data_IF_373096199596
#
_entry.id   IF_373096199596
#
_cell.length_a   1.000
_cell.length_b   1.000
_cell.length_c   1.000
_cell.angle_alpha   90.00
_cell.angle_beta   90.00
_cell.angle_gamma   90.00
#
_symmetry.space_group_name_H-M   'P 1'
#
loop_
_entity.id
_entity.type
_entity.pdbx_description
1 polymer ?
#
# COMPACT_ATOMS: atom_id res chain seq x y z
N UNK A 1 -26.91 -16.17 -6.12
CA UNK A 1 -25.38 -15.86 -5.76
C UNK A 1 -25.99 -14.24 -4.97
N UNK A 2 -25.82 -13.87 -3.72
CA UNK A 2 -26.15 -12.54 -3.48
C UNK A 2 -25.68 -11.13 -3.56
N UNK A 3 -25.99 -10.36 -4.87
CA UNK A 3 -25.06 -8.91 -5.18
C UNK A 3 -25.15 -7.72 -4.45
N UNK A 4 -24.40 -7.37 -4.31
CA UNK A 4 -23.96 -5.81 -3.72
C UNK A 4 -23.59 -4.42 -4.50
N UNK A 5 -24.82 -3.69 -4.07
CA UNK A 5 -24.09 -2.56 -4.17
C UNK A 5 -22.68 -1.27 -3.48
N UNK A 6 -21.89 -1.26 -4.46
CA UNK A 6 -20.98 -0.88 -4.11
C UNK A 6 -20.12 0.67 -4.06
N UNK A 7 -19.77 1.55 -3.56
CA UNK A 7 -19.28 2.32 -3.38
C UNK A 7 -17.55 2.41 -3.16
N UNK A 8 -17.08 3.30 -4.44
CA UNK A 8 -15.99 4.08 -4.20
C UNK A 8 -15.38 5.22 -3.36
N UNK A 9 -15.23 5.99 -2.47
CA UNK A 9 -14.80 7.14 -2.13
C UNK A 9 -13.42 7.71 -2.54
N UNK A 10 -13.25 8.64 -3.37
CA UNK A 10 -12.32 8.77 -4.13
C UNK A 10 -12.26 8.11 -5.19
N UNK A 11 -13.23 7.94 -5.95
CA UNK A 11 -12.92 7.31 -7.33
C UNK A 11 -11.95 7.70 -8.58
N UNK A 12 -11.90 8.79 -8.15
CA UNK A 12 -10.98 9.35 -9.23
C UNK A 12 -9.28 9.41 -8.41
N UNK A 13 -9.13 9.07 -7.77
CA UNK A 13 -8.13 9.12 -7.61
C UNK A 13 -7.12 7.47 -8.02
N UNK A 14 -5.69 8.06 -7.58
CA UNK A 14 -4.80 6.85 -7.90
C UNK A 14 -5.50 5.13 -7.89
N UNK A 15 -5.44 4.88 -6.19
CA UNK A 15 -6.15 4.14 -5.38
C UNK A 15 -7.73 3.62 -6.34
N UNK A 16 -8.78 4.51 -6.16
CA UNK A 16 -9.49 4.73 -6.58
C UNK A 16 -9.78 3.69 -8.08
N UNK A 17 -8.93 4.44 -9.10
CA UNK A 17 -8.59 3.63 -10.64
C UNK A 17 -8.32 2.65 -10.12
N UNK A 18 -7.19 1.62 -9.12
CA UNK A 18 -7.05 0.57 -8.95
C UNK A 18 -8.21 -0.30 -8.62
N UNK A 19 -8.85 0.01 -7.78
CA UNK A 19 -10.41 -0.74 -7.15
C UNK A 19 -10.88 -0.63 -7.92
N UNK A 20 -11.37 0.21 -9.24
CA UNK A 20 -12.42 0.42 -10.31
C UNK A 20 -11.83 -1.59 -10.96
N UNK A 21 -10.27 -1.13 -11.19
CA UNK A 21 -9.90 -2.43 -12.41
C UNK A 21 -9.85 -3.76 -11.56
N UNK A 22 -9.68 -3.66 -10.22
CA UNK A 22 -9.51 -4.57 -9.67
C UNK A 22 -11.05 -5.18 -9.47
N UNK A 23 -12.11 -4.88 -9.16
CA UNK A 23 -13.42 -4.88 -9.35
C UNK A 23 -13.51 -5.25 -10.63
N UNK A 24 -13.52 -4.98 -11.51
CA UNK A 24 -13.57 -4.82 -13.13
C UNK A 24 -13.32 -6.63 -13.35
N UNK A 25 -12.20 -6.65 -13.45
CA UNK A 25 -11.46 -8.14 -13.11
C UNK A 25 -11.28 -9.22 -12.27
N UNK A 26 -12.06 -9.20 -11.43
CA UNK A 26 -12.38 -10.33 -10.19
C UNK A 26 -14.03 -10.65 -10.85
N UNK A 27 -14.28 -11.91 -10.26
CA UNK A 27 -15.61 -12.25 -9.70
C UNK A 27 -16.84 -11.65 -8.90
N UNK A 28 -16.44 -10.23 -8.08
CA UNK A 28 -17.37 -9.39 -7.58
C UNK A 28 -18.87 -9.43 -7.61
N UNK A 29 -19.64 -9.98 -6.87
CA UNK A 29 -20.99 -9.78 -7.15
C UNK A 29 -21.35 -8.44 -7.26
N UNK A 30 -21.54 -7.83 -8.23
CA UNK A 30 -21.69 -6.06 -8.46
C UNK A 30 -23.26 -6.19 -8.89
N UNK A 31 -23.91 -5.37 -7.81
CA UNK A 31 -25.37 -5.68 -8.58
C UNK A 31 -25.35 -3.55 -8.53
N UNK A 32 -24.69 -2.71 -8.22
CA UNK A 32 -25.05 -1.49 -8.97
C UNK A 32 -23.11 -0.77 -8.25
N UNK A 33 -22.60 -0.05 -8.58
CA UNK A 33 -20.98 0.71 -8.90
C UNK A 33 -21.85 1.95 -8.65
N UNK A 34 -21.63 3.05 -7.45
CA UNK A 34 -21.30 4.26 -7.48
C UNK A 34 -20.03 4.83 -6.86
N UNK A 35 -19.36 5.47 -7.95
CA UNK A 35 -18.29 6.52 -7.77
C UNK A 35 -18.20 7.69 -7.12
N UNK A 36 -17.80 7.82 -5.99
CA UNK A 36 -17.84 8.78 -5.16
C UNK A 36 -16.72 9.62 -5.25
N UNK A 37 -16.47 10.72 -5.10
CA UNK A 37 -15.86 12.14 -4.91
C UNK A 37 -16.04 12.74 -4.09
N UNK A 38 -15.39 14.41 -3.69
CA UNK A 38 -15.49 15.45 -3.13
C UNK A 38 -16.54 16.57 -4.50
N UNK A 39 -17.20 17.52 -4.06
CA UNK A 39 -17.64 18.55 -4.85
C UNK A 39 -17.13 19.05 -5.90
N UNK A 40 -16.04 19.61 -5.73
CA UNK A 40 -15.01 19.44 -7.29
C UNK A 40 -15.20 18.54 -8.00
N UNK A 41 -15.58 17.37 -7.96
CA UNK A 41 -15.40 16.15 -9.10
C UNK A 41 -16.79 15.73 -9.28
N UNK A 42 -17.70 16.13 -8.79
CA UNK A 42 -19.02 15.64 -8.93
C UNK A 42 -19.36 16.31 -10.10
N UNK A 43 -20.60 15.27 -10.83
CA UNK A 43 -20.96 15.67 -11.97
C UNK A 43 -19.97 15.14 -13.39
N UNK A 44 -18.40 14.54 -13.15
CA UNK A 44 -17.78 14.09 -14.02
C UNK A 44 -17.91 13.05 -14.10
N UNK A 45 -17.70 12.54 -15.71
CA UNK A 45 -17.46 11.09 -15.51
C UNK A 45 -16.35 10.44 -15.81
N UNK A 46 -16.66 9.01 -14.94
CA UNK A 46 -15.49 7.96 -15.03
C UNK A 46 -15.77 6.93 -15.07
N UNK A 47 -15.52 5.82 -16.42
CA UNK A 47 -15.23 4.48 -17.30
C UNK A 47 -15.08 3.71 -16.31
N UNK A 48 -15.97 3.10 -16.27
CA UNK A 48 -16.05 1.80 -15.19
C UNK A 48 -16.86 0.53 -15.98
N UNK A 49 -16.46 -0.86 -15.40
CA UNK A 49 -17.64 -2.06 -16.20
C UNK A 49 -17.95 -1.92 -17.92
N UNK A 50 -17.34 -1.10 -18.85
CA UNK A 50 -17.37 -0.80 -19.80
C UNK A 50 -18.59 0.28 -20.20
N UNK A 51 -18.93 1.60 -19.22
CA UNK A 51 -20.40 1.68 -18.89
C UNK A 51 -19.25 3.41 -18.61
N UNK A 52 -20.32 4.62 -18.93
CA UNK A 52 -19.62 5.68 -18.38
C UNK A 52 -20.75 6.01 -17.23
N UNK A 53 -20.19 6.45 -15.95
CA UNK A 53 -20.57 6.56 -14.58
C UNK A 53 -20.60 7.93 -13.93
N UNK A 54 -21.48 8.62 -13.76
CA UNK A 54 -21.58 10.04 -13.38
C UNK A 54 -21.43 9.70 -11.75
N UNK A 55 -19.72 10.74 -11.27
CA UNK A 55 -19.05 10.97 -10.16
C UNK A 55 -20.60 11.84 -9.36
N UNK A 56 -20.75 11.22 -8.14
CA UNK A 56 -21.69 11.73 -7.37
C UNK A 56 -20.82 12.39 -6.03
N UNK A 57 -21.44 13.28 -5.41
CA UNK A 57 -20.52 13.81 -4.13
C UNK A 57 -20.90 13.20 -2.69
N UNK A 58 -19.73 12.96 -2.25
CA UNK A 58 -19.84 12.16 -1.32
C UNK A 58 -20.62 12.84 0.05
N UNK A 59 -21.37 12.84 0.57
CA UNK A 59 -22.06 13.39 1.61
C UNK A 59 -22.32 12.21 2.42
N UNK A 60 -23.20 12.75 3.71
CA UNK A 60 -23.25 11.96 4.66
C UNK A 60 -24.67 10.67 4.07
N UNK A 61 -25.71 11.29 3.74
CA UNK A 61 -27.04 10.75 3.24
C UNK A 61 -26.60 9.36 2.14
N UNK A 62 -25.55 10.18 0.83
CA UNK A 62 -25.64 9.30 -0.06
C UNK A 62 -25.68 7.91 -0.03
N UNK A 63 -24.70 7.12 1.17
CA UNK A 63 -25.19 5.70 1.52
C UNK A 63 -26.08 5.12 1.49
N UNK A 64 -27.26 5.80 2.50
CA UNK A 64 -28.40 5.33 2.51
C UNK A 64 -29.14 5.69 1.36
N UNK A 65 -29.06 6.91 0.87
CA UNK A 65 -30.17 7.17 -0.50
C UNK A 65 -29.77 5.93 -1.55
N UNK A 66 -27.93 5.81 -1.85
CA UNK A 66 -27.68 4.92 -2.92
C UNK A 66 -27.91 3.32 -1.91
N UNK A 67 -28.44 2.67 -1.37
CA UNK A 67 -28.44 1.40 -0.53
C UNK A 67 -26.81 0.87 -0.43
N UNK A 68 -25.81 1.60 -0.08
CA UNK A 68 -24.59 1.04 -0.31
C UNK A 68 -24.20 -0.01 0.47
N UNK A 69 -24.30 -1.34 0.30
CA UNK A 69 -23.68 -2.72 1.11
C UNK A 69 -21.90 -2.72 1.24
N UNK A 70 -21.35 -2.04 0.45
CA UNK A 70 -19.74 -1.98 0.72
C UNK A 70 -19.39 -0.81 0.16
N UNK A 71 -18.42 -0.46 1.09
CA UNK A 71 -17.98 0.99 0.59
C UNK A 71 -16.14 1.30 0.81
N UNK A 72 -15.26 1.22 -0.14
CA UNK A 72 -14.30 1.54 -0.26
C UNK A 72 -14.13 3.13 -0.42
N UNK A 73 -12.78 3.30 0.75
CA UNK A 73 -12.52 4.79 1.51
C UNK A 73 -11.13 4.69 0.75
N UNK A 74 -10.56 6.09 -0.12
CA UNK A 74 -9.50 6.10 -0.65
C UNK A 74 -9.25 7.78 -1.07
N UNK A 75 -9.99 8.46 -0.07
CA UNK A 75 -10.04 10.11 -0.68
C UNK A 75 -8.83 10.97 0.79
N UNK A 76 -8.01 10.08 1.26
CA UNK A 76 -7.56 10.61 2.76
C UNK A 76 -8.27 10.56 3.66
N UNK A 77 -7.29 11.20 5.18
CA UNK A 77 -7.53 10.74 6.16
C UNK A 77 -8.84 11.78 6.76
N UNK A 78 -8.82 12.66 6.50
CA UNK A 78 -10.06 13.56 6.67
C UNK A 78 -11.20 13.06 5.76
N UNK A 79 -11.65 12.85 4.67
CA UNK A 79 -12.86 12.13 4.38
C UNK A 79 -12.98 11.13 5.10
N UNK A 80 -12.05 10.01 5.43
CA UNK A 80 -12.78 8.94 6.58
C UNK A 80 -13.15 9.63 7.96
N UNK A 81 -12.77 10.68 8.62
CA UNK A 81 -12.73 11.10 9.31
C UNK A 81 -13.68 11.85 9.34
N UNK A 82 -14.81 12.06 8.17
CA UNK A 82 -15.54 13.00 8.17
C UNK A 82 -16.81 11.77 7.69
N UNK A 83 -17.16 11.02 6.76
CA UNK A 83 -17.60 10.12 6.19
C UNK A 83 -17.83 8.55 6.82
N UNK A 84 -17.14 7.75 7.27
CA UNK A 84 -16.86 6.57 7.29
C UNK A 84 -18.03 6.06 8.16
N UNK A 85 -18.09 6.81 9.47
CA UNK A 85 -18.91 6.45 10.52
C UNK A 85 -20.04 6.48 9.77
N UNK A 86 -20.82 7.62 9.08
CA UNK A 86 -22.19 7.72 8.29
C UNK A 86 -22.20 6.09 7.30
N UNK A 87 -21.29 5.84 7.03
CA UNK A 87 -21.72 4.87 5.61
C UNK A 87 -21.57 3.35 6.63
N UNK A 88 -20.66 3.37 7.37
CA UNK A 88 -20.85 2.30 8.24
C UNK A 88 -22.17 1.91 8.97
N UNK A 89 -22.84 2.89 9.17
CA UNK A 89 -24.44 3.04 9.32
C UNK A 89 -25.30 1.76 8.78
N UNK A 90 -24.86 1.53 7.46
CA UNK A 90 -25.89 0.78 6.88
C UNK A 90 -24.70 -0.10 5.54
N UNK A 91 -23.61 0.45 5.54
CA UNK A 91 -22.43 -0.41 4.66
C UNK A 91 -21.04 -1.06 5.51
N UNK A 92 -20.55 -2.03 4.99
CA UNK A 92 -19.35 -2.50 5.87
C UNK A 92 -18.54 -1.54 5.04
N UNK A 93 -17.67 -0.41 5.33
CA UNK A 93 -16.34 0.30 5.29
C UNK A 93 -15.17 -0.69 4.84
N UNK A 94 -13.99 -0.46 4.33
CA UNK A 94 -13.25 -0.94 3.97
C UNK A 94 -12.25 0.67 3.79
N UNK A 95 -11.70 0.93 5.01
CA UNK A 95 -10.84 1.83 4.81
C UNK A 95 -9.58 2.28 4.21
N UNK A 96 -8.91 3.11 3.03
CA UNK A 96 -6.91 2.42 2.72
C UNK A 96 -6.62 4.30 3.54
N UNK A 97 -7.53 4.42 4.17
CA UNK A 97 -6.74 6.09 4.79
C UNK A 97 -6.07 5.88 5.62
N UNK A 98 -5.04 6.31 6.98
CA UNK A 98 -4.59 6.09 7.84
C UNK A 98 -5.54 6.40 9.35
N UNK A 99 -6.52 6.89 8.72
CA UNK A 99 -7.61 7.38 10.38
C UNK A 99 -7.79 6.07 11.15
N UNK A 100 -8.00 4.86 10.52
CA UNK A 100 -8.65 4.04 11.78
C UNK A 100 -7.73 3.02 12.17
N UNK A 101 -6.90 3.21 11.17
CA UNK A 101 -5.66 2.07 11.50
C UNK A 101 -5.44 1.93 12.96
N UNK A 102 -5.15 2.57 13.70
CA UNK A 102 -4.98 2.55 15.04
C UNK A 102 -5.87 2.62 16.42
N UNK A 103 -7.09 2.79 15.49
CA UNK A 103 -8.19 2.91 16.50
C UNK A 103 -8.41 1.18 16.93
N UNK A 104 -8.59 1.28 18.33
CA UNK A 104 -8.57 0.08 18.99
C UNK A 104 -10.33 -0.78 18.68
N UNK A 105 -11.45 -0.52 18.33
CA UNK A 105 -12.64 -1.03 17.45
C UNK A 105 -12.38 -1.15 16.21
N UNK A 106 -11.53 -0.98 15.27
CA UNK A 106 -11.03 -0.86 14.07
C UNK A 106 -10.03 -2.10 13.97
N UNK A 107 -10.41 -3.01 12.98
CA UNK A 107 -9.32 -4.49 12.47
C UNK A 107 -8.58 -4.00 11.63
N UNK A 108 -7.44 -3.99 11.55
CA UNK A 108 -6.57 -3.79 10.79
C UNK A 108 -5.73 -5.24 10.28
N UNK A 109 -6.43 -5.03 8.83
CA UNK A 109 -6.27 -6.42 7.87
C UNK A 109 -5.55 -6.80 6.37
N UNK A 110 -4.84 -7.75 6.67
CA UNK A 110 -4.15 -8.36 5.74
C UNK A 110 -4.51 -9.39 5.68
N UNK A 111 -5.38 -9.93 4.67
CA UNK A 111 -6.46 -11.46 4.43
C UNK A 111 -5.45 -12.66 4.81
N UNK A 112 -4.42 -12.62 4.72
CA UNK A 112 -3.38 -13.81 4.26
C UNK A 112 -2.20 -14.14 5.70
N UNK A 113 -2.54 -12.78 7.08
CA UNK A 113 -1.87 -12.79 7.80
C UNK A 113 -3.43 -12.84 9.27
N UNK A 114 -4.60 -11.96 8.79
CA UNK A 114 -5.06 -12.21 10.26
C UNK A 114 -6.51 -11.96 9.71
N UNK A 115 -7.18 -12.57 8.54
CA UNK A 115 -8.01 -12.77 7.88
C UNK A 115 -9.48 -13.11 8.92
N UNK A 116 -9.10 -13.56 10.09
CA UNK A 116 -10.29 -14.21 11.09
C UNK A 116 -10.71 -12.10 11.30
N UNK A 117 -10.00 -11.24 11.76
CA UNK A 117 -10.09 -10.08 11.93
C UNK A 117 -11.53 -9.30 11.27
N UNK A 118 -11.51 -9.58 10.08
CA UNK A 118 -12.23 -8.53 9.45
C UNK A 118 -14.21 -9.44 9.64
N UNK A 119 -14.30 -10.14 10.63
CA UNK A 119 -15.70 -10.61 11.50
C UNK A 119 -15.68 -9.97 12.53
N UNK A 120 -14.71 -9.49 13.22
CA UNK A 120 -14.48 -8.76 14.36
C UNK A 120 -14.54 -6.75 14.46
N UNK A 121 -15.26 -6.15 13.19
CA UNK A 121 -15.44 -5.23 13.17
C UNK A 121 -16.93 -4.47 13.87
N UNK A 122 -16.61 -4.14 15.37
CA UNK A 122 -18.11 -3.59 15.79
C UNK A 122 -18.60 -2.47 15.34
N UNK A 123 -17.68 -1.75 14.62
CA UNK A 123 -17.80 -0.29 14.14
C UNK A 123 -18.43 -0.45 12.37
N UNK A 124 -18.34 -2.11 12.27
CA UNK A 124 -18.21 -2.25 10.21
C UNK A 124 -17.33 -1.43 9.57
N UNK A 125 -15.94 -0.89 10.28
CA UNK A 125 -15.09 -0.73 9.61
C UNK A 125 -13.98 -1.44 10.16
N UNK A 126 -13.36 -1.52 8.72
CA UNK A 126 -12.16 -2.38 8.93
C UNK A 126 -10.63 -1.22 7.78
N UNK A 127 -10.34 -1.25 8.62
CA UNK A 127 -8.45 -0.70 8.20
C UNK A 127 -7.81 -1.30 7.04
N UNK A 128 -7.49 -0.81 5.92
CA UNK A 128 -6.32 -1.64 5.28
C UNK A 128 -5.30 -0.85 4.94
N UNK A 129 -3.81 -1.26 5.69
CA UNK A 129 -2.78 -0.83 6.08
C UNK A 129 -2.38 0.17 5.03
N UNK A 130 -1.11 0.33 5.98
CA UNK A 130 -0.04 1.12 4.59
C UNK A 130 0.17 0.04 3.41
N UNK A 131 0.70 0.92 2.96
CA UNK A 131 0.99 0.11 1.26
C UNK A 131 2.39 -0.48 1.84
N UNK A 132 3.50 0.06 2.23
CA UNK A 132 4.84 -0.49 2.67
C UNK A 132 5.06 -1.56 3.75
N UNK A 133 4.06 -1.75 5.15
CA UNK A 133 3.40 -2.44 5.77
C UNK A 133 2.92 -3.63 5.79
N UNK A 134 2.06 -3.68 4.07
CA UNK A 134 1.66 -5.08 3.86
C UNK A 134 2.54 -5.25 3.13
N UNK A 135 3.56 -5.00 2.21
CA UNK A 135 4.55 -5.62 1.58
C UNK A 135 5.42 -6.73 2.58
N UNK A 136 5.84 -5.45 3.44
CA UNK A 136 6.54 -6.25 4.40
C UNK A 136 6.25 -7.58 5.42
N UNK A 137 5.10 -7.18 5.54
CA UNK A 137 4.13 -8.23 6.94
C UNK A 137 3.93 -9.52 6.26
N UNK A 138 3.61 -9.45 4.78
CA UNK A 138 3.21 -10.87 4.12
C UNK A 138 4.72 -11.48 3.77
N UNK A 139 6.05 -10.77 3.97
CA UNK A 139 7.22 -11.57 3.79
C UNK A 139 7.44 -11.27 5.16
N UNK A 140 7.36 -10.71 6.74
CA UNK A 140 7.55 -10.93 8.36
C UNK A 140 7.18 -12.12 8.63
N UNK A 141 5.81 -12.21 7.86
CA UNK A 141 4.73 -13.24 8.91
C UNK A 141 5.07 -15.08 8.73
N UNK A 142 5.17 -15.33 7.71
CA UNK A 142 6.05 -16.82 7.49
C UNK A 142 7.37 -17.09 8.13
N UNK A 143 8.01 -16.28 7.92
CA UNK A 143 9.67 -16.21 8.00
C UNK A 143 9.57 -16.32 9.55
N UNK A 144 8.39 -15.34 10.98
CA UNK A 144 8.25 -15.42 11.92
C UNK A 144 7.26 -16.62 12.65
N UNK A 145 6.36 -17.14 11.95
CA UNK A 145 5.93 -18.15 12.38
C UNK A 145 7.12 -19.34 12.68
N UNK A 146 7.97 -19.31 11.39
CA UNK A 146 8.92 -20.61 11.31
C UNK A 146 9.90 -20.55 12.11
N UNK A 147 10.55 -18.83 12.14
CA UNK A 147 12.20 -19.03 12.28
C UNK A 147 12.48 -17.94 13.97
N UNK A 148 10.77 -17.50 13.84
CA UNK A 148 10.89 -16.66 15.46
C UNK A 148 11.71 -15.20 15.11
N UNK A 149 10.92 -14.44 15.02
CA UNK A 149 11.81 -13.11 14.25
C UNK A 149 12.03 -12.26 15.94
N UNK A 150 13.60 -11.92 15.48
CA UNK A 150 13.72 -11.19 17.03
C UNK A 150 13.84 -9.78 16.95
N UNK A 151 14.04 -9.16 15.42
CA UNK A 151 14.25 -7.69 15.33
C UNK A 151 14.30 -7.81 13.59
N UNK A 152 13.87 -6.28 13.32
CA UNK A 152 13.64 -5.67 11.77
C UNK A 152 14.06 -4.70 11.86
N UNK A 153 15.37 -5.07 10.72
CA UNK A 153 15.80 -2.89 10.06
C UNK A 153 15.16 -2.81 8.69
N UNK A 154 14.68 -2.11 8.62
CA UNK A 154 14.11 -1.66 7.35
C UNK A 154 14.26 -0.34 6.75
N UNK A 155 14.67 -0.27 5.24
CA UNK A 155 14.92 1.01 4.73
C UNK A 155 13.98 0.67 3.50
N UNK A 156 12.81 1.39 3.12
CA UNK A 156 12.16 1.39 1.68
C UNK A 156 12.86 2.54 1.16
N UNK A 157 12.37 1.98 -0.33
CA UNK A 157 12.29 3.00 -1.33
C UNK A 157 10.77 3.49 -2.24
N UNK A 158 9.89 4.23 -1.97
CA UNK A 158 8.89 4.69 -2.22
C UNK A 158 8.91 5.05 -3.71
N UNK A 159 7.99 4.97 -4.19
CA UNK A 159 7.49 5.52 -5.33
C UNK A 159 6.59 6.60 -5.13
N UNK A 160 6.80 7.24 -6.49
CA UNK A 160 5.98 8.60 -5.92
C UNK A 160 4.51 8.97 -6.37
N UNK A 161 4.16 7.92 -6.83
CA UNK A 161 2.55 7.38 -7.05
C UNK A 161 2.09 7.24 -5.58
N UNK A 162 2.76 7.03 -4.73
CA UNK A 162 2.48 6.56 -3.16
C UNK A 162 2.10 7.92 -2.44
N UNK A 163 2.30 9.29 -3.60
CA UNK A 163 1.39 10.28 -3.22
C UNK A 163 0.51 11.23 -4.08
N UNK A 164 0.12 9.69 -4.37
CA UNK A 164 -0.83 9.75 -5.79
C UNK A 164 -0.67 10.92 -6.94
N UNK A 165 -1.80 11.35 -7.57
CA UNK A 165 -2.05 12.10 -8.92
C UNK A 165 -0.63 13.13 -8.88
N UNK A 166 -0.50 13.86 -7.70
CA UNK A 166 0.47 15.00 -7.77
C UNK A 166 1.96 14.12 -7.36
N UNK A 167 2.33 13.47 -6.85
CA UNK A 167 3.51 12.88 -6.86
C UNK A 167 4.20 12.65 -8.14
N UNK A 168 3.07 11.85 -9.08
CA UNK A 168 3.18 11.06 -10.67
C UNK A 168 3.70 12.80 -10.77
N UNK A 169 2.62 13.50 -11.17
CA UNK A 169 2.84 14.58 -12.00
C UNK A 169 4.11 15.88 -11.48
N UNK A 170 4.30 16.14 -10.21
CA UNK A 170 5.85 16.27 -9.83
C UNK A 170 6.93 15.86 -10.39
N UNK A 171 6.91 14.17 -10.47
CA UNK A 171 8.30 13.45 -11.33
C UNK A 171 8.05 14.01 -12.75
N UNK A 172 7.33 13.85 -13.45
CA UNK A 172 6.94 13.92 -14.54
C UNK A 172 7.60 15.41 -15.36
N UNK A 173 6.79 16.40 -14.43
CA UNK A 173 7.37 17.75 -14.74
C UNK A 173 9.15 17.91 -14.49
N UNK A 174 9.58 17.76 -12.97
CA UNK A 174 10.99 17.51 -13.23
C UNK A 174 11.68 16.83 -14.21
N UNK A 175 11.37 15.78 -14.43
CA UNK A 175 12.03 15.04 -15.30
C UNK A 175 12.03 15.34 -16.36
N UNK A 176 11.01 16.34 -17.48
CA UNK A 176 11.13 16.86 -18.42
C UNK A 176 12.14 18.18 -18.31
N UNK A 177 11.66 19.35 -17.33
CA UNK A 177 12.62 20.04 -17.46
C UNK A 177 14.02 19.81 -17.35
N UNK A 178 14.53 18.81 -15.91
CA UNK A 178 15.89 18.28 -16.32
C UNK A 178 16.66 17.96 -17.68
N UNK A 179 15.72 17.16 -18.36
CA UNK A 179 16.17 16.58 -19.49
C UNK A 179 16.22 17.54 -20.50
N UNK A 180 15.48 19.17 -20.29
CA UNK A 180 15.86 20.20 -21.52
C UNK A 180 16.98 20.63 -20.91
N UNK A 181 17.37 20.75 -19.81
CA UNK A 181 18.09 21.91 -19.60
C UNK A 181 19.93 20.73 -19.66
N UNK A 182 19.78 19.62 -19.29
CA UNK A 182 20.71 18.86 -19.77
C UNK A 182 20.71 18.85 -21.55
N UNK A 183 20.18 18.55 -22.24
CA UNK A 183 20.07 18.42 -23.50
C UNK A 183 21.15 20.32 -23.75
N UNK A 184 20.67 20.99 -23.31
CA UNK A 184 21.64 22.64 -23.81
C UNK A 184 23.02 22.72 -22.85
N UNK A 185 23.24 22.04 -22.04
CA UNK A 185 24.35 22.20 -20.82
C UNK A 185 24.57 21.12 -19.98
N UNK A 186 25.31 19.89 -20.25
CA UNK A 186 25.32 18.57 -19.85
C UNK A 186 26.09 18.76 -17.72
N UNK A 187 26.88 19.66 -17.97
CA UNK A 187 27.33 19.89 -16.71
C UNK A 187 26.09 20.85 -15.71
N UNK A 188 25.28 21.77 -16.19
CA UNK A 188 24.28 22.04 -15.14
C UNK A 188 24.03 21.57 -13.85
N UNK A 189 23.86 22.63 -13.01
CA UNK A 189 23.85 22.48 -11.56
C UNK A 189 21.96 21.90 -11.79
N UNK A 190 21.43 21.42 -11.58
CA UNK A 190 20.13 20.77 -11.32
C UNK A 190 19.57 21.17 -10.20
N UNK A 191 20.52 21.68 -9.02
CA UNK A 191 19.50 22.38 -7.89
C UNK A 191 19.00 23.84 -8.02
N UNK A 192 19.63 24.51 -8.97
CA UNK A 192 19.84 25.84 -9.69
C UNK A 192 18.36 26.15 -10.67
N UNK A 193 17.75 25.02 -11.40
CA UNK A 193 16.64 24.72 -12.36
C UNK A 193 15.60 24.21 -12.06
N UNK A 194 16.02 22.78 -10.69
CA UNK A 194 14.74 22.21 -10.43
C UNK A 194 13.98 22.75 -8.95
N UNK A 195 12.64 22.57 -9.11
CA UNK A 195 12.22 23.08 -8.30
C UNK A 195 10.95 22.07 -7.75
N UNK A 196 11.16 22.08 -5.77
CA UNK A 196 9.90 21.51 -5.44
C UNK A 196 8.18 21.34 -6.08
N UNK A 197 7.90 19.99 -5.96
CA UNK A 197 6.48 19.92 -6.53
C UNK A 197 5.88 19.57 -4.93
N UNK A 198 5.40 18.31 -5.61
CA UNK A 198 4.91 17.84 -4.25
C UNK A 198 5.46 17.13 -3.30
N UNK A 199 6.75 17.47 -3.14
CA UNK A 199 8.01 17.01 -1.87
C UNK A 199 8.58 17.94 -1.37
N UNK A 200 9.21 18.15 -0.48
CA UNK A 200 9.70 18.79 0.08
C UNK A 200 11.10 19.08 -0.64
N UNK A 201 11.51 18.19 -1.61
CA UNK A 201 12.90 18.76 -2.47
C UNK A 201 12.26 18.15 -3.73
N UNK A 202 12.78 18.76 -5.15
CA UNK A 202 12.77 18.02 -6.32
C UNK A 202 12.92 16.83 -6.62
N UNK A 203 11.74 15.62 -6.81
CA UNK A 203 12.37 14.80 -6.66
C UNK A 203 13.02 13.99 -7.79
N UNK A 204 13.23 14.17 -8.97
CA UNK A 204 13.76 14.02 -10.13
C UNK A 204 15.42 14.10 -9.77
N UNK A 205 16.06 12.88 -10.08
CA UNK A 205 17.51 12.51 -9.96
C UNK A 205 18.14 13.00 -8.62
N UNK A 206 16.94 12.40 -7.36
CA UNK A 206 17.24 12.78 -5.91
C UNK A 206 16.75 11.15 -5.24
N UNK A 207 17.32 11.40 -3.96
CA UNK A 207 16.33 10.50 -2.87
C UNK A 207 15.88 11.31 -1.79
N UNK A 208 15.04 11.64 -1.47
CA UNK A 208 14.65 11.95 -0.13
C UNK A 208 13.70 10.87 1.15
N UNK A 209 14.92 11.32 1.84
CA UNK A 209 14.94 10.60 2.85
C UNK A 209 13.67 11.34 4.17
N UNK A 210 12.50 11.53 3.81
CA UNK A 210 12.05 12.04 4.54
C UNK A 210 10.56 11.56 3.95
N UNK A 211 9.00 10.80 4.38
CA UNK A 211 7.73 10.71 4.31
C UNK A 211 7.15 11.04 5.14
N UNK A 212 5.93 12.04 4.89
CA UNK A 212 5.12 12.36 5.61
C UNK A 212 5.46 13.11 6.87
N UNK A 213 5.21 13.99 8.29
CA UNK A 213 5.33 14.53 8.96
C UNK A 213 6.46 14.35 9.70
N UNK A 214 7.51 15.01 10.59
CA UNK A 214 8.50 14.33 11.68
C UNK A 214 7.54 14.87 12.80
N UNK A 215 7.77 13.43 13.91
CA UNK A 215 7.66 13.65 15.00
C UNK A 215 8.73 13.84 16.41
N UNK A 216 8.60 13.98 16.96
CA UNK A 216 9.69 14.86 18.03
C UNK A 216 10.84 13.40 18.65
N UNK A 217 10.27 12.36 18.20
CA UNK A 217 11.78 11.42 18.22
C UNK A 217 12.41 11.55 17.27
N UNK A 218 12.27 12.56 16.06
CA UNK A 218 13.87 11.92 14.68
C UNK A 218 12.63 11.01 13.90
N UNK A 219 12.06 10.05 14.14
CA UNK A 219 10.74 9.45 13.27
C UNK A 219 10.07 10.13 12.30
N UNK A 220 9.83 10.05 11.40
CA UNK A 220 8.50 10.43 10.36
C UNK A 220 7.41 9.57 10.89
N UNK A 221 6.42 10.30 10.58
CA UNK A 221 4.67 9.37 10.87
C UNK A 221 4.91 7.94 9.69
N UNK A 222 5.42 8.00 8.57
CA UNK A 222 5.19 6.93 7.74
C UNK A 222 6.38 5.52 8.13
N UNK A 223 7.43 6.25 8.92
CA UNK A 223 8.12 5.08 9.68
C UNK A 223 7.68 4.36 10.89
N UNK A 224 6.53 5.43 11.49
CA UNK A 224 5.77 5.06 12.53
C UNK A 224 4.86 3.75 12.50
N UNK A 225 4.16 4.25 10.91
CA UNK A 225 2.95 3.39 10.56
C UNK A 225 3.52 1.87 10.60
N UNK A 226 4.98 1.69 9.59
CA UNK A 226 5.61 0.12 9.73
C UNK A 226 5.72 -0.40 10.99
N UNK A 227 6.33 0.39 12.27
CA UNK A 227 5.94 -0.13 13.26
C UNK A 227 4.86 -0.64 13.94
N UNK A 228 4.05 0.39 14.10
CA UNK A 228 2.94 0.00 14.78
C UNK A 228 1.75 -1.30 14.17
N UNK A 229 1.75 -0.49 12.48
CA UNK A 229 0.90 -1.47 12.21
C UNK A 229 1.02 -2.87 12.05
N UNK A 230 2.62 -2.99 11.96
CA UNK A 230 3.14 -4.56 11.71
C UNK A 230 3.04 -5.49 12.87
N UNK A 231 3.00 -4.50 13.92
CA UNK A 231 2.61 -4.96 15.72
C UNK A 231 0.91 -5.40 15.67
N UNK A 232 -0.29 -4.88 15.12
CA UNK A 232 -1.35 -4.64 15.28
C UNK A 232 -1.66 -5.90 14.14
N UNK A 233 -1.05 -5.90 12.74
CA UNK A 233 -1.39 -7.36 11.84
C UNK A 233 -0.69 -8.63 12.65
N UNK A 234 0.46 -8.55 13.08
CA UNK A 234 0.85 -9.80 13.36
C UNK A 234 0.90 -10.39 14.87
N UNK A 235 0.19 -9.39 15.76
CA UNK A 235 0.09 -9.97 17.15
C UNK A 235 1.62 -10.53 17.74
N UNK A 236 2.56 -9.36 17.29
CA UNK A 236 3.90 -9.48 18.01
C UNK A 236 4.35 -7.84 18.65
N UNK A 237 5.71 -7.93 19.18
CA UNK A 237 6.10 -6.70 19.63
C UNK A 237 7.58 -6.72 18.93
N UNK A 238 8.22 -7.31 18.44
CA UNK A 238 9.32 -7.67 18.09
C UNK A 238 10.05 -5.76 17.92
N UNK A 239 11.40 -5.65 17.91
CA UNK A 239 11.70 -3.95 17.75
C UNK A 239 11.88 -3.89 16.35
N UNK A 240 11.57 -2.65 15.90
CA UNK A 240 11.49 -2.75 14.22
C UNK A 240 11.80 -1.40 14.22
N UNK A 241 13.29 -1.17 13.65
CA UNK A 241 13.99 0.10 13.15
C UNK A 241 13.47 0.65 11.55
N UNK A 242 12.68 1.65 11.27
CA UNK A 242 12.08 1.72 9.49
C UNK A 242 13.09 3.42 9.38
N UNK A 243 13.33 3.13 7.99
CA UNK A 243 13.80 4.70 7.27
C UNK A 243 13.11 4.48 6.01
N UNK A 244 12.26 5.67 6.02
CA UNK A 244 11.52 5.78 4.85
C UNK A 244 12.04 7.03 3.60
N UNK A 245 12.56 6.15 2.35
CA UNK A 245 12.99 7.40 1.35
C UNK A 245 12.15 7.64 0.13
N UNK A 246 11.38 8.86 -0.14
CA UNK A 246 11.54 8.85 -1.55
C UNK A 246 12.34 8.70 -2.61
N UNK A 247 11.73 7.96 -3.23
CA UNK A 247 12.99 8.05 -5.02
C UNK A 247 12.11 8.32 -6.15
N UNK A 248 12.68 8.35 -7.14
CA UNK A 248 12.24 8.82 -8.18
C UNK A 248 11.51 7.70 -9.48
N UNK A 249 11.01 6.80 -8.55
CA UNK A 249 10.45 5.76 -8.80
C UNK A 249 8.88 6.03 -9.36
N UNK A 250 8.03 6.03 -10.16
CA UNK A 250 7.14 6.11 -10.86
C UNK A 250 6.02 5.10 -10.48
N UNK A 251 6.16 3.94 -10.06
CA UNK A 251 5.28 2.97 -9.17
C UNK A 251 6.52 1.78 -8.89
N UNK A 252 5.62 0.55 -7.96
CA UNK A 252 6.49 -0.03 -6.80
C UNK A 252 7.32 0.42 -5.61
N UNK A 253 6.70 -0.22 -4.71
CA UNK A 253 7.77 0.13 -3.69
C UNK A 253 8.47 -0.52 -3.25
N UNK A 254 9.62 -0.50 -2.59
CA UNK A 254 10.71 -1.41 -2.96
C UNK A 254 11.35 -1.56 -1.08
N UNK A 255 11.68 -2.42 -1.16
CA UNK A 255 12.61 -2.36 0.96
C UNK A 255 13.51 -3.38 0.93
N UNK A 256 14.33 -2.89 1.93
CA UNK A 256 15.85 -3.41 2.04
C UNK A 256 15.35 -4.01 3.40
N UNK A 257 15.41 -5.25 3.70
CA UNK A 257 15.11 -5.88 4.88
C UNK A 257 16.70 -6.52 5.87
N UNK A 258 16.32 -5.78 6.66
CA UNK A 258 17.49 -7.14 7.63
C UNK A 258 16.93 -7.73 8.78
N UNK A 259 16.55 -9.03 8.93
CA UNK A 259 15.54 -9.69 9.50
C UNK A 259 16.45 -10.49 10.47
N UNK A 260 16.50 -10.29 11.67
CA UNK A 260 17.34 -10.91 13.20
C UNK A 260 16.55 -12.32 13.74
N UNK A 261 16.66 -13.38 13.75
CA UNK A 261 16.16 -14.33 14.07
C UNK A 261 16.50 -14.83 15.37
N UNK A 262 15.87 -15.78 16.16
CA UNK A 262 16.64 -15.98 17.90
C UNK A 262 17.47 -16.69 17.64
N UNK A 263 17.27 -17.85 16.45
CA UNK A 263 18.12 -19.18 16.34
C UNK A 263 18.95 -18.75 14.98
N UNK A 264 19.90 -19.60 14.88
CA UNK A 264 20.54 -19.52 13.12
C UNK A 264 20.16 -20.51 12.25
N UNK A 265 19.56 -20.24 11.24
CA UNK A 265 18.73 -20.83 10.21
C UNK A 265 19.55 -21.39 9.03
N UNK A 266 18.38 -22.49 8.15
CA UNK A 266 19.29 -22.69 6.64
C UNK A 266 18.44 -21.75 5.99
N UNK A 267 19.03 -21.09 5.07
CA UNK A 267 19.07 -20.22 4.00
C UNK A 267 18.06 -21.44 3.07
N UNK A 268 18.25 -22.61 2.74
CA UNK A 268 16.82 -23.24 2.22
C UNK A 268 15.74 -23.45 2.57
N UNK A 269 15.70 -23.45 3.97
CA UNK A 269 14.42 -23.66 4.52
C UNK A 269 13.46 -22.26 4.54
N UNK A 270 14.50 -21.06 4.18
CA UNK A 270 14.11 -19.74 4.08
C UNK A 270 13.04 -19.67 2.61
N UNK A 271 13.82 -20.59 1.33
CA UNK A 271 13.70 -20.30 0.09
C UNK A 271 12.32 -21.17 0.21
N UNK A 272 11.94 -21.88 0.95
CA UNK A 272 10.44 -22.96 0.87
C UNK A 272 9.51 -22.50 1.87
N UNK A 273 9.91 -21.91 2.66
CA UNK A 273 9.19 -21.05 3.65
C UNK A 273 8.24 -19.64 3.29
N UNK A 274 9.17 -19.57 2.06
CA UNK A 274 9.08 -18.11 1.00
C UNK A 274 8.03 -18.50 -0.05
N UNK A 275 8.36 -19.55 -0.79
CA UNK A 275 7.86 -20.23 -1.75
C UNK A 275 6.32 -20.51 -1.62
N UNK A 276 6.24 -20.94 -0.54
CA UNK A 276 5.07 -21.68 0.18
C UNK A 276 3.94 -20.33 0.54
N UNK A 277 4.48 -19.78 0.74
CA UNK A 277 3.64 -18.42 1.56
C UNK A 277 2.61 -17.77 0.29
N UNK A 278 1.08 -17.32 0.52
CA UNK A 278 0.76 -16.84 -0.16
C UNK A 278 0.76 -15.69 -0.53
N UNK A 279 0.41 -15.01 -1.90
CA UNK A 279 1.00 -13.81 -2.56
C UNK A 279 2.36 -13.66 -2.70
N UNK A 280 3.30 -14.33 -2.16
CA UNK A 280 4.69 -14.26 -2.49
C UNK A 280 5.07 -14.83 -3.47
N UNK A 281 6.20 -14.14 -4.38
CA UNK A 281 6.76 -14.59 -5.58
C UNK A 281 8.35 -14.49 -4.90
N UNK A 282 9.41 -15.72 -5.08
CA UNK A 282 10.30 -15.34 -4.60
C UNK A 282 11.86 -15.13 -6.34
N UNK A 283 12.10 -14.56 -6.33
CA UNK A 283 12.67 -13.70 -7.64
C UNK A 283 14.08 -14.03 -7.29
N UNK A 284 14.64 -14.92 -7.34
CA UNK A 284 16.05 -14.34 -6.79
C UNK A 284 17.51 -15.73 -7.49
N UNK A 285 18.18 -15.09 -7.72
CA UNK A 285 19.03 -15.78 -8.86
C UNK A 285 19.94 -15.06 -9.36
N UNK A 286 20.82 -14.90 -8.33
CA UNK A 286 21.72 -13.74 -9.07
C UNK A 286 23.22 -14.50 -10.14
N UNK A 287 22.87 -15.35 -10.09
CA UNK A 287 24.06 -15.72 -11.36
C UNK A 287 23.48 -15.20 -12.86
N UNK A 288 21.84 -14.77 -13.02
CA UNK A 288 21.52 -14.51 -13.85
C UNK A 288 20.67 -13.18 -13.94
N UNK A 289 21.17 -12.77 -12.95
CA UNK A 289 20.59 -11.20 -12.26
C UNK A 289 18.99 -11.08 -11.70
N UNK A 290 18.76 -12.41 -11.66
CA UNK A 290 17.50 -12.23 -11.42
C UNK A 290 17.04 -11.71 -9.99
N UNK A 291 16.11 -10.82 -9.44
CA UNK A 291 16.51 -10.30 -8.52
C UNK A 291 14.53 -8.67 -8.63
N UNK A 292 14.03 -8.55 -7.68
CA UNK A 292 12.73 -8.13 -7.96
C UNK A 292 13.28 -6.72 -8.28
N UNK A 293 12.27 -6.02 -8.87
CA UNK A 293 12.16 -4.61 -9.28
C UNK A 293 11.57 -3.93 -9.46
N UNK A 294 10.53 -2.76 -9.27
CA UNK A 294 9.88 -2.10 -9.46
C UNK A 294 9.10 -2.00 -11.09
N UNK A 295 9.73 -2.08 -12.20
CA UNK A 295 9.48 -2.33 -13.26
C UNK A 295 8.23 -3.70 -13.29
N UNK A 296 9.43 -4.81 -12.75
CA UNK A 296 8.88 -6.24 -13.37
C UNK A 296 7.41 -6.45 -11.75
N UNK A 297 7.81 -5.69 -10.87
CA UNK A 297 6.27 -5.98 -9.64
C UNK A 297 5.47 -4.93 -9.89
N UNK A 298 5.38 -4.00 -10.88
CA UNK A 298 4.28 -2.95 -11.38
C UNK A 298 2.96 -3.66 -11.88
N UNK A 299 1.99 -2.90 -11.41
CA UNK A 299 0.80 -3.61 -12.29
C UNK A 299 0.52 -5.39 -11.84
N UNK A 300 1.40 -5.97 -10.90
CA UNK A 300 0.58 -7.28 -10.38
C UNK A 300 0.09 -7.05 -9.06
N UNK A 301 -0.53 -8.32 -8.58
CA UNK A 301 -0.48 -8.96 -7.15
C UNK A 301 0.07 -9.32 -6.16
N UNK A 302 1.27 -9.72 -6.60
CA UNK A 302 2.49 -10.30 -5.44
C UNK A 302 3.45 -9.90 -4.78
N UNK A 303 3.80 -9.80 -3.87
CA UNK A 303 4.98 -9.54 -3.66
C UNK A 303 6.09 -10.09 -3.87
N UNK A 304 7.00 -9.70 -4.65
CA UNK A 304 8.46 -10.00 -4.64
C UNK A 304 9.45 -10.00 -3.90
N UNK A 305 9.96 -11.37 -3.26
CA UNK A 305 11.40 -10.90 -2.64
C UNK A 305 12.83 -11.71 -3.18
N UNK A 306 13.79 -11.37 -3.40
CA UNK A 306 14.99 -11.88 -3.49
C UNK A 306 16.16 -11.18 -2.78
N UNK A 307 17.37 -11.47 -3.20
CA UNK A 307 18.73 -10.79 -3.06
C UNK A 307 19.12 -11.88 -1.54
N UNK A 308 18.14 -12.67 -0.99
CA UNK A 308 18.14 -13.50 -0.08
C UNK A 308 19.14 -13.96 0.16
N UNK A 309 20.36 -13.45 1.72
CA UNK A 309 21.21 -13.78 2.02
C UNK A 309 21.49 -13.72 3.20
N UNK A 310 22.75 -14.84 4.38
CA UNK A 310 22.81 -14.82 5.20
C UNK A 310 23.75 -13.20 5.43
N UNK A 311 23.80 -12.68 6.54
CA UNK A 311 24.93 -11.46 7.04
C UNK A 311 25.56 -12.08 7.58
N UNK A 312 27.27 -11.19 6.52
CA UNK A 312 28.59 -11.73 7.06
C UNK A 312 29.12 -12.23 8.32
N UNK A 313 28.30 -11.30 9.50
CA UNK A 313 28.83 -11.52 10.44
C UNK A 313 27.79 -12.12 11.82
N UNK A 314 26.44 -11.64 11.45
CA UNK A 314 25.36 -12.80 12.18
C UNK A 314 24.87 -13.76 11.31
N UNK A 315 24.71 -14.65 11.86
CA UNK A 315 24.65 -16.30 11.21
C UNK A 315 22.92 -16.25 11.68
N UNK A 316 22.59 -15.37 12.57
CA UNK A 316 20.93 -15.07 12.47
C UNK A 316 20.45 -14.26 12.10
N UNK A 317 21.35 -13.52 11.07
CA UNK A 317 20.27 -12.28 10.53
C UNK A 317 20.35 -13.05 8.60
N UNK A 318 19.45 -12.06 8.70
CA UNK A 318 18.66 -12.68 7.23
C UNK A 318 18.94 -11.38 6.46
N UNK A 319 19.12 -10.87 5.01
CA UNK A 319 19.06 -9.80 4.25
C UNK A 319 18.10 -10.59 3.37
N UNK A 320 17.10 -9.39 2.86
CA UNK A 320 16.13 -9.65 1.23
C UNK A 320 16.12 -8.20 0.88
N UNK A 321 15.70 -8.96 0.05
CA UNK A 321 14.77 -6.89 -0.67
C UNK A 321 13.76 -7.47 -1.55
N UNK A 322 12.42 -6.99 -1.14
CA UNK A 322 11.20 -6.63 -1.16
C UNK A 322 10.45 -5.78 -2.06
N UNK A 323 10.10 -6.20 -3.35
CA UNK A 323 9.36 -5.23 -3.92
C UNK A 323 7.45 -5.26 -4.36
N UNK A 324 6.84 -4.18 -3.83
CA UNK A 324 5.53 -4.73 -4.44
C UNK A 324 4.72 -3.08 -5.19
N UNK A 325 3.42 -3.80 -5.63
CA UNK A 325 3.24 -2.51 -6.52
C UNK A 325 2.15 -2.51 -5.19
N UNK A 326 2.53 -1.10 -4.69
CA UNK A 326 1.61 0.00 -3.65
C UNK A 326 0.55 0.68 -4.10
N UNK A 327 0.05 0.39 -5.31
CA UNK A 327 -1.48 1.16 -5.60
C UNK A 327 -2.01 -0.52 -5.33
N UNK A 328 -1.92 -1.26 -6.00
CA UNK A 328 -2.77 -2.99 -5.99
C UNK A 328 -2.47 -3.45 -4.36
N UNK A 329 -1.44 -4.25 -4.37
CA UNK A 329 -1.19 -4.62 -3.42
C UNK A 329 -0.79 -3.84 -2.26
N UNK A 330 -0.76 -3.11 -2.36
CA UNK A 330 -0.20 -1.99 -0.69
C UNK A 330 -1.50 -1.18 -0.53
N UNK A 331 -2.59 -1.93 -1.21
CA UNK A 331 -3.97 -0.63 -1.06
C UNK A 331 -4.99 -1.73 -1.98
N UNK A 332 -5.31 -1.27 -3.27
CA UNK A 332 -6.11 -1.71 -4.18
C UNK A 332 -6.83 -3.28 -3.56
N UNK A 333 -6.00 -3.99 -4.23
CA UNK A 333 -5.92 -5.91 -4.01
C UNK A 333 -6.05 -6.31 -2.47
N UNK A 334 -5.51 -5.33 -1.71
CA UNK A 334 -5.77 -6.11 -0.19
C UNK A 334 -6.92 -5.68 0.15
N UNK A 335 -7.30 -4.35 -0.08
CA UNK A 335 -8.63 -3.83 -0.09
C UNK A 335 -10.51 -4.90 -0.59
N UNK A 336 -9.34 -5.13 -1.84
CA UNK A 336 -10.53 -6.02 -2.91
C UNK A 336 -10.31 -8.00 -1.55
N UNK A 337 -9.55 -8.26 -1.57
CA UNK A 337 -9.36 -9.09 -1.11
C UNK A 337 -9.98 -9.37 0.06
N UNK A 338 -10.18 -8.37 1.35
CA UNK A 338 -10.98 -8.27 2.31
C UNK A 338 -12.58 -8.45 2.44
N UNK A 339 -12.82 -7.54 1.25
CA UNK A 339 -14.51 -7.58 0.77
C UNK A 339 -14.38 -8.97 0.07
N UNK A 340 -13.70 -9.64 -0.67
CA UNK A 340 -14.21 -10.72 -0.93
C UNK A 340 -13.84 -12.36 -0.40
N UNK A 341 -13.05 -11.75 1.26
CA UNK A 341 -13.50 -12.79 2.23
C UNK A 341 -14.91 -12.54 3.18
N UNK A 342 -15.11 -10.89 3.28
CA UNK A 342 -16.40 -10.88 3.87
C UNK A 342 -17.06 -12.06 2.85
N UNK A 343 -17.49 -11.49 1.91
CA UNK A 343 -18.66 -11.82 0.97
C UNK A 343 -19.04 -13.68 1.02
N UNK A 344 -17.50 -14.09 1.05
CA UNK A 344 -17.85 -15.67 0.69
C UNK A 344 -18.27 -16.27 1.99
N UNK A 345 -18.17 -15.50 3.54
CA UNK A 345 -17.88 -16.03 4.88
C UNK A 345 -19.28 -15.09 5.68
N UNK A 346 -20.12 -14.49 4.90
CA UNK A 346 -20.81 -13.58 5.59
C UNK A 346 -22.39 -14.35 5.26
#
# INVERSE_FOLDING_TARGET
MKTYNVAIVGASGAVGQELIKGLENSSFPIKKFVPLASARSAGKKIRAFNKDYEILETTHEVFEKEKIDIAFFSAGGSVSEEFATSAAKTALVIDNTSFFRLHKDVPLVVPEINAKEIFNAPLNIIANPNCSTIQMTQILNPLHLHFKIKSVIVSTYQAVSGAGNKGIESLKNELKTALECLEKDPAIDLNQVLQAGAFAYPIAFNAIAHIDVFKENGYTKEELKMVHETHKIMGVDFPISATCVRVPVLRSHSESLSIAFEKEFDLKEVYEVLKNAPSVVVCDDPSHNLYPTPLKASHTDSVFIGRLRKDLFDKKTLHGFCVADQLRVGAATNALKIALHYIKNA
#
